data_IF_989017406193
#
_entry.id   IF_989017406193
#
_cell.length_a   1.000
_cell.length_b   1.000
_cell.length_c   1.000
_cell.angle_alpha   90.00
_cell.angle_beta   90.00
_cell.angle_gamma   90.00
#
_symmetry.space_group_name_H-M   'P 1'
#
loop_
_entity.id
_entity.type
_entity.pdbx_description
1 polymer ?
#
# COMPACT_ATOMS: atom_id res chain seq x y z
N UNK A 1 -19.12 -1.06 -16.93
CA UNK A 1 -18.95 -1.22 -15.52
C UNK A 1 -17.96 -0.78 -14.93
N UNK A 2 -16.87 -1.10 -15.85
CA UNK A 2 -15.50 -0.39 -14.80
C UNK A 2 -15.55 0.86 -14.24
N UNK A 3 -15.65 2.33 -15.02
CA UNK A 3 -15.52 3.48 -14.31
C UNK A 3 -15.93 4.16 -12.97
N UNK A 4 -16.89 2.91 -12.19
CA UNK A 4 -17.38 3.38 -11.01
C UNK A 4 -16.45 2.46 -10.15
N UNK A 5 -15.95 1.07 -10.69
CA UNK A 5 -15.67 0.68 -9.49
C UNK A 5 -14.22 1.14 -9.43
N UNK A 6 -13.42 1.68 -10.49
CA UNK A 6 -12.12 1.98 -10.91
C UNK A 6 -12.00 3.57 -9.93
N UNK A 7 -13.53 4.11 -9.93
CA UNK A 7 -13.31 5.43 -9.21
C UNK A 7 -13.45 4.98 -7.67
N UNK A 8 -14.20 4.02 -7.12
CA UNK A 8 -14.16 3.46 -5.86
C UNK A 8 -12.54 2.79 -5.09
N UNK A 9 -12.19 2.08 -6.06
CA UNK A 9 -10.81 1.81 -5.78
C UNK A 9 -9.95 2.95 -5.29
N UNK A 10 -9.96 4.14 -6.29
CA UNK A 10 -9.21 5.42 -6.00
C UNK A 10 -9.36 5.73 -4.68
N UNK A 11 -10.88 5.99 -4.64
CA UNK A 11 -11.30 7.16 -3.49
C UNK A 11 -10.65 6.07 -2.13
N UNK A 12 -11.24 4.79 -2.17
CA UNK A 12 -10.09 3.74 -0.78
C UNK A 12 -9.03 4.22 -0.45
N UNK A 13 -8.17 3.80 -1.77
CA UNK A 13 -7.22 3.89 -1.64
C UNK A 13 -6.73 5.11 -1.20
N UNK A 14 -7.27 6.33 -1.37
CA UNK A 14 -6.76 8.12 -0.82
C UNK A 14 -7.03 7.99 0.47
N UNK A 15 -8.33 7.48 1.00
CA UNK A 15 -8.83 7.18 2.09
C UNK A 15 -7.81 6.48 3.41
N UNK A 16 -6.92 5.29 3.00
CA UNK A 16 -6.15 4.55 3.39
C UNK A 16 -4.85 5.37 3.78
N UNK A 17 -4.51 6.10 2.42
CA UNK A 17 -3.09 6.79 2.22
C UNK A 17 -3.45 8.05 3.50
N UNK A 18 -4.59 8.74 3.39
CA UNK A 18 -4.84 9.75 4.23
C UNK A 18 -4.74 9.04 6.13
N UNK A 19 -5.31 7.94 6.67
CA UNK A 19 -4.89 7.42 7.63
C UNK A 19 -3.74 6.46 8.04
N UNK A 20 -2.75 6.57 6.69
CA UNK A 20 -1.54 5.50 6.75
C UNK A 20 -0.90 7.16 7.33
N UNK A 21 -1.08 8.45 6.88
CA UNK A 21 -0.52 9.84 7.30
C UNK A 21 -0.61 10.42 8.59
N UNK A 22 -1.63 10.01 9.35
CA UNK A 22 -2.12 10.25 10.55
C UNK A 22 -1.39 9.52 11.44
N UNK A 23 -1.04 8.34 11.51
CA UNK A 23 -1.02 7.18 12.01
C UNK A 23 1.04 7.38 11.76
N UNK A 24 1.57 8.27 10.94
CA UNK A 24 3.00 8.57 10.62
C UNK A 24 3.47 7.31 10.32
N UNK A 25 2.99 6.50 9.58
CA UNK A 25 3.48 5.30 8.91
C UNK A 25 4.60 5.63 8.31
N UNK A 26 4.81 6.54 7.69
CA UNK A 26 6.15 6.66 6.67
C UNK A 26 5.78 6.27 5.35
N UNK A 27 4.72 5.36 4.78
CA UNK A 27 4.55 4.84 3.70
C UNK A 27 3.80 5.84 2.44
N UNK A 28 4.39 5.74 1.30
CA UNK A 28 4.07 6.15 0.28
C UNK A 28 2.81 5.50 -0.45
N UNK A 29 2.31 6.45 -1.32
CA UNK A 29 0.95 5.73 -2.06
C UNK A 29 1.44 4.65 -2.99
N UNK A 30 2.62 4.23 -3.35
CA UNK A 30 2.65 3.26 -4.46
C UNK A 30 2.82 2.08 -3.51
N UNK A 31 3.44 1.76 -2.44
CA UNK A 31 3.68 1.23 -1.65
C UNK A 31 2.13 0.51 -1.02
N UNK A 32 2.07 1.50 -0.46
CA UNK A 32 0.41 1.16 0.22
C UNK A 32 -0.34 0.46 -0.66
N UNK A 33 -0.65 1.08 -1.79
CA UNK A 33 -1.43 0.13 -3.17
C UNK A 33 -0.87 -1.32 -3.06
N UNK A 34 0.73 -1.50 -3.24
CA UNK A 34 1.09 -3.04 -3.68
C UNK A 34 0.58 -3.20 -1.86
N UNK A 35 0.58 -2.78 -0.44
CA UNK A 35 0.27 -3.77 0.28
C UNK A 35 -1.88 -4.54 0.53
N UNK A 36 -2.10 -3.61 -0.21
CA UNK A 36 -3.35 -3.21 -0.17
C UNK A 36 -4.16 -4.48 -1.28
N UNK A 37 -3.17 -4.84 -2.33
CA UNK A 37 -3.34 -5.69 -3.15
C UNK A 37 -2.56 -7.06 -2.98
N UNK A 38 -1.62 -6.91 -1.87
CA UNK A 38 -1.10 -8.14 -1.54
C UNK A 38 -2.31 -8.73 -0.03
N UNK A 39 -2.42 -8.24 0.24
CA UNK A 39 -3.86 -8.26 1.25
C UNK A 39 -5.10 -8.95 1.32
N UNK A 40 -5.40 -8.11 -0.37
CA UNK A 40 -6.40 -9.12 -1.03
C UNK A 40 -6.74 -10.14 -1.90
N UNK A 41 -4.88 -10.47 -2.03
CA UNK A 41 -4.35 -12.26 -2.30
C UNK A 41 -4.85 -12.68 -0.52
N UNK A 42 -4.62 -12.47 -0.02
CA UNK A 42 -4.76 -13.20 1.40
C UNK A 42 -3.31 -13.20 2.24
N UNK A 43 -2.72 -12.34 1.78
CA UNK A 43 -1.27 -11.89 2.44
C UNK A 43 -1.89 -11.31 4.04
N UNK A 44 -0.90 -12.25 4.89
CA UNK A 44 -1.23 -11.50 6.25
C UNK A 44 -0.49 -9.96 6.85
N UNK A 45 -0.87 -9.14 6.95
CA UNK A 45 -0.92 -7.82 7.02
C UNK A 45 0.62 -7.89 7.79
N UNK A 46 0.01 -8.64 9.53
CA UNK A 46 1.67 -8.52 9.89
C UNK A 46 2.84 -9.06 9.25
N UNK A 47 2.81 -9.73 8.64
CA UNK A 47 4.08 -10.16 7.84
C UNK A 47 4.13 -8.82 6.86
N UNK A 48 3.58 -8.17 6.16
CA UNK A 48 4.06 -7.41 5.49
C UNK A 48 4.83 -6.24 6.44
N UNK A 49 4.37 -6.23 7.53
CA UNK A 49 4.93 -4.79 8.40
C UNK A 49 6.34 -5.72 8.57
N UNK A 50 6.52 -6.63 8.49
CA UNK A 50 8.45 -6.91 8.54
C UNK A 50 8.52 -6.91 7.32
N UNK A 51 8.16 -7.08 6.10
CA UNK A 51 8.96 -6.84 4.60
C UNK A 51 9.43 -5.01 4.25
N UNK A 52 8.20 -4.44 4.83
CA UNK A 52 8.23 -2.99 5.05
C UNK A 52 9.09 -2.33 5.86
N UNK A 53 8.74 -3.24 6.44
CA UNK A 53 10.58 -2.26 7.90
C UNK A 53 11.62 -2.84 7.42
N UNK A 54 12.24 -4.21 6.76
CA UNK A 54 12.93 -4.55 6.41
C UNK A 54 13.90 -4.27 4.87
N UNK A 55 12.67 -3.85 3.98
CA UNK A 55 12.98 -3.41 2.79
C UNK A 55 13.43 -2.24 3.51
N UNK A 56 14.94 -2.20 2.27
CA UNK A 56 15.86 -0.92 2.57
C UNK A 56 14.75 0.30 1.94
N UNK A 57 14.50 1.35 2.27
CA UNK A 57 13.58 2.47 0.76
C UNK A 57 14.87 2.74 0.34
N UNK A 58 15.59 2.20 -0.58
CA UNK A 58 16.67 2.54 -1.73
C UNK A 58 16.49 1.03 -2.23
N UNK A 59 16.10 0.35 -2.73
CA UNK A 59 16.38 -1.01 -3.62
C UNK A 59 16.54 0.11 -4.77
N UNK A 60 18.31 -0.03 -4.67
CA UNK A 60 18.72 0.83 -6.64
C UNK A 60 18.40 -0.14 -7.11
N UNK A 61 17.79 0.54 -8.29
CA UNK A 61 16.96 -0.20 -9.78
C UNK A 61 18.51 -0.83 -9.80
N UNK A 62 18.25 -2.22 -10.37
CA UNK A 62 19.11 -3.46 -10.19
C UNK A 62 19.28 -2.92 -11.82
N UNK A 63 20.78 -2.40 -12.30
CA UNK A 63 21.05 -2.38 -13.53
C UNK A 63 20.52 -3.10 -14.60
#
# INVERSE_FOLDING_TARGET
MDLEAARTAKESLDLAFHMSNILDTGLDRHTLSVLIALCDQGVNPEVLVGLVKELPKELPALP
#
